data_IF_706353429980
#
_entry.id   IF_706353429980
#
_cell.length_a   1.000
_cell.length_b   1.000
_cell.length_c   1.000
_cell.angle_alpha   90.00
_cell.angle_beta   90.00
_cell.angle_gamma   90.00
#
_symmetry.space_group_name_H-M   'P 1'
#
loop_
_entity.id
_entity.type
_entity.pdbx_description
1 polymer ?
#
# COMPACT_ATOMS: atom_id res chain seq x y z
N UNK A 1 -10.18 -12.69 12.39
CA UNK A 1 -9.19 -11.36 12.42
C UNK A 1 -7.90 -11.23 13.14
N UNK A 2 -7.20 -10.82 11.52
CA UNK A 2 -5.72 -10.74 12.03
C UNK A 2 -5.44 -9.81 12.76
N UNK A 3 -4.29 -9.51 13.45
CA UNK A 3 -4.23 -8.49 13.93
C UNK A 3 -3.07 -7.99 13.32
N UNK A 4 -3.22 -6.62 13.36
CA UNK A 4 -1.91 -6.47 11.99
C UNK A 4 -0.58 -5.92 13.02
N UNK A 5 0.29 -6.58 12.81
CA UNK A 5 1.25 -6.48 13.08
C UNK A 5 2.31 -4.71 13.41
N UNK A 6 1.66 -4.46 12.82
CA UNK A 6 1.94 -2.96 12.69
C UNK A 6 1.41 -2.26 13.16
N UNK A 7 1.46 -0.51 14.19
CA UNK A 7 0.37 0.51 13.67
C UNK A 7 0.49 1.51 12.60
N UNK A 8 -0.64 2.13 12.00
CA UNK A 8 -0.37 2.57 11.00
C UNK A 8 0.61 3.70 11.01
N UNK A 9 0.69 4.49 11.75
CA UNK A 9 1.82 5.41 11.93
C UNK A 9 3.22 4.67 11.53
N UNK A 10 3.33 3.71 12.29
CA UNK A 10 4.86 2.75 12.30
C UNK A 10 4.67 2.04 10.43
N UNK A 11 3.68 2.24 10.09
CA UNK A 11 3.71 1.25 8.06
C UNK A 11 3.81 3.07 7.71
N UNK A 12 3.33 4.26 8.18
CA UNK A 12 4.21 5.28 6.86
C UNK A 12 5.37 5.16 7.38
N UNK A 13 6.52 4.91 8.06
CA UNK A 13 7.98 5.00 8.32
C UNK A 13 8.83 4.10 8.24
N UNK A 14 7.93 2.70 7.56
CA UNK A 14 8.92 1.65 7.63
C UNK A 14 8.61 1.25 6.18
N UNK A 15 9.59 0.27 5.78
CA UNK A 15 9.66 -0.09 4.27
C UNK A 15 8.84 -1.12 3.95
N UNK A 16 7.79 -1.64 5.06
CA UNK A 16 6.73 -2.73 4.80
C UNK A 16 5.58 -2.44 3.46
N UNK A 17 5.55 -3.26 2.37
CA UNK A 17 4.88 -2.85 1.61
C UNK A 17 2.96 -3.07 2.09
N UNK A 18 1.98 -2.49 2.01
CA UNK A 18 1.06 -1.79 2.92
C UNK A 18 -0.15 -2.21 2.09
N UNK A 19 -1.39 -3.52 2.46
CA UNK A 19 -2.23 -3.29 2.04
C UNK A 19 -3.31 -2.33 2.86
N UNK A 20 -4.05 -1.32 1.73
CA UNK A 20 -4.99 -0.33 2.46
C UNK A 20 -6.21 -0.76 1.84
N UNK A 21 -7.25 -0.93 2.92
CA UNK A 21 -8.76 -1.08 2.93
C UNK A 21 -9.27 -0.18 3.63
N UNK A 22 -10.80 -0.54 3.09
CA UNK A 22 -11.61 0.66 3.78
C UNK A 22 -11.39 1.65 3.45
N UNK A 23 -12.54 3.04 4.06
CA UNK A 23 -12.58 4.81 3.45
C UNK A 23 -12.72 4.28 2.07
N UNK A 24 -12.75 5.83 1.70
CA UNK A 24 -12.63 6.12 0.27
C UNK A 24 -11.21 6.00 -0.33
N UNK A 25 -11.11 6.16 -1.97
CA UNK A 25 -9.87 6.31 -2.57
C UNK A 25 -8.92 7.48 -2.10
N UNK A 26 -9.82 8.62 -1.80
CA UNK A 26 -9.34 9.77 -1.04
C UNK A 26 -8.26 9.63 0.17
N UNK A 27 -9.47 8.69 0.82
CA UNK A 27 -8.50 8.26 2.21
C UNK A 27 -7.15 7.55 2.01
N UNK A 28 -7.31 6.21 1.15
CA UNK A 28 -6.73 5.37 0.61
C UNK A 28 -4.86 6.11 -0.14
N UNK A 29 -5.50 7.40 -0.83
CA UNK A 29 -4.48 8.14 -1.45
C UNK A 29 -3.57 9.25 -0.52
N UNK A 30 -4.82 9.42 0.37
CA UNK A 30 -3.82 10.54 1.81
C UNK A 30 -2.98 9.29 3.03
N UNK A 31 -3.37 8.11 2.57
CA UNK A 31 -1.98 7.88 3.20
C UNK A 31 -1.00 7.33 2.79
N UNK A 32 -1.18 7.14 1.04
CA UNK A 32 0.06 6.70 0.27
C UNK A 32 0.90 8.31 0.35
N UNK A 33 0.29 9.05 0.03
CA UNK A 33 0.98 10.51 0.37
C UNK A 33 1.61 11.06 1.52
N UNK A 34 1.24 10.66 2.58
CA UNK A 34 1.90 10.58 3.95
C UNK A 34 2.83 9.71 3.97
N UNK A 35 2.55 8.28 3.38
CA UNK A 35 4.02 7.69 2.91
C UNK A 35 5.34 7.90 2.20
N UNK A 36 4.71 8.64 0.77
CA UNK A 36 5.59 9.37 0.00
C UNK A 36 6.41 10.94 1.21
N UNK A 37 5.50 11.49 1.86
CA UNK A 37 6.28 12.78 2.51
C UNK A 37 6.94 11.69 3.98
N UNK A 38 6.86 10.98 4.34
CA UNK A 38 7.34 10.47 5.86
C UNK A 38 8.82 9.89 5.17
N UNK A 39 9.10 9.61 3.80
CA UNK A 39 10.22 9.26 3.06
C UNK A 39 11.33 10.22 2.18
N UNK A 40 10.21 11.45 2.00
CA UNK A 40 10.76 12.22 1.51
C UNK A 40 11.01 11.90 -0.16
N UNK A 41 9.93 10.86 -0.57
CA UNK A 41 9.94 10.39 -2.58
C UNK A 41 9.09 11.14 -2.87
N UNK A 42 9.19 10.45 -3.93
CA UNK A 42 8.01 10.82 -4.96
C UNK A 42 6.66 9.69 -5.21
N UNK A 43 5.76 9.95 -5.17
CA UNK A 43 4.53 9.02 -4.91
C UNK A 43 4.06 8.73 -6.60
N UNK A 44 4.22 7.58 -7.17
CA UNK A 44 3.91 7.08 -8.18
C UNK A 44 2.87 6.54 -8.32
N UNK A 45 1.70 6.77 -9.02
CA UNK A 45 0.45 5.88 -9.30
C UNK A 45 0.58 5.11 -10.49
N UNK A 46 0.68 3.56 -9.86
CA UNK A 46 0.64 2.54 -10.47
C UNK A 46 -0.80 1.59 -11.16
N UNK A 47 -1.90 2.35 -11.34
CA UNK A 47 -3.31 2.35 -11.18
C UNK A 47 -3.56 1.41 -12.60
N UNK A 48 -2.55 1.73 -13.06
CA UNK A 48 -3.08 1.12 -14.98
C UNK A 48 -1.32 0.41 -15.14
N UNK A 49 -2.34 -0.87 -15.23
CA UNK A 49 -1.44 -2.01 -15.37
C UNK A 49 0.23 -1.86 -16.10
N UNK A 50 0.07 -1.32 -17.19
CA UNK A 50 1.18 -0.77 -17.99
C UNK A 50 2.11 -0.16 -17.24
N UNK A 51 1.54 1.00 -16.41
CA UNK A 51 2.82 1.66 -15.83
C UNK A 51 3.53 0.59 -14.05
N UNK A 52 3.20 -0.53 -14.21
CA UNK A 52 3.42 -1.73 -13.18
C UNK A 52 4.95 -2.03 -13.10
N UNK A 53 5.33 -2.23 -14.65
CA UNK A 53 6.51 -2.52 -14.44
C UNK A 53 8.02 -1.45 -14.58
N UNK A 54 7.65 -0.38 -14.95
CA UNK A 54 8.07 0.87 -14.35
C UNK A 54 8.64 1.44 -12.90
N UNK A 55 7.54 1.30 -12.58
CA UNK A 55 7.11 1.56 -10.92
C UNK A 55 7.81 0.81 -9.65
N UNK A 56 7.41 -0.78 -10.07
CA UNK A 56 8.00 -1.40 -9.26
C UNK A 56 9.66 -1.98 -8.99
N UNK A 57 10.55 -1.02 -10.29
CA UNK A 57 11.72 -1.06 -10.29
C UNK A 57 12.53 0.13 -9.70
N UNK A 58 11.85 1.08 -9.43
CA UNK A 58 12.15 2.12 -8.78
C UNK A 58 12.34 2.63 -7.41
N UNK A 59 13.40 2.00 -7.03
CA UNK A 59 13.55 1.97 -5.05
C UNK A 59 13.60 3.12 -4.67
N UNK A 60 13.64 4.31 -4.85
CA UNK A 60 13.27 5.28 -4.44
C UNK A 60 11.96 6.42 -4.27
N UNK A 61 11.28 5.13 -4.80
CA UNK A 61 9.65 5.67 -4.87
C UNK A 61 9.04 5.20 -3.96
N UNK A 62 7.44 6.03 -3.66
CA UNK A 62 6.55 5.39 -2.91
C UNK A 62 5.51 5.05 -4.51
N UNK A 63 5.16 3.65 -3.93
CA UNK A 63 4.37 3.54 -5.96
C UNK A 63 2.52 2.45 -5.03
N UNK A 64 1.77 3.60 -5.54
CA UNK A 64 0.54 3.83 -5.28
C UNK A 64 -0.28 2.74 -6.26
N UNK A 65 -1.11 1.55 -5.98
CA UNK A 65 -2.24 1.15 -7.03
C UNK A 65 -3.46 1.04 -5.95
N UNK A 66 -4.88 1.98 -6.81
CA UNK A 66 -5.67 1.95 -6.43
C UNK A 66 -6.75 1.17 -6.10
N UNK A 67 -6.63 0.44 -7.03
CA UNK A 67 -7.56 -1.16 -6.79
C UNK A 67 -6.48 -2.21 -7.47
N UNK A 68 -5.88 -2.80 -6.62
CA UNK A 68 -5.17 -4.31 -6.88
C UNK A 68 -5.59 -5.03 -7.64
N UNK A 69 -7.32 -5.50 -7.05
CA UNK A 69 -8.24 -6.30 -7.18
C UNK A 69 -8.86 -6.18 -8.95
N UNK A 70 -8.50 -4.98 -9.96
CA UNK A 70 -8.62 -4.66 -11.33
C UNK A 70 -7.07 -4.97 -11.72
N UNK A 71 -5.81 -5.57 -11.10
CA UNK A 71 -4.87 -5.97 -11.96
C UNK A 71 -5.37 -6.99 -12.48
N UNK A 72 -4.27 -7.42 -13.73
CA UNK A 72 -4.46 -9.17 -14.26
C UNK A 72 -3.78 -9.64 -13.35
N UNK A 73 -4.08 -11.53 -13.30
CA UNK A 73 -3.51 -12.42 -12.29
C UNK A 73 -2.21 -12.10 -12.67
N UNK A 74 -1.27 -12.09 -14.17
CA UNK A 74 0.15 -11.94 -14.11
C UNK A 74 0.37 -10.57 -13.59
N UNK A 75 -0.48 -9.62 -13.60
CA UNK A 75 0.50 -8.48 -12.45
C UNK A 75 0.43 -8.59 -11.15
N UNK A 76 -0.56 -9.29 -10.69
CA UNK A 76 -0.54 -9.53 -9.29
C UNK A 76 0.72 -10.85 -8.83
N UNK A 77 1.05 -11.34 -9.31
CA UNK A 77 2.18 -12.67 -9.31
C UNK A 77 3.22 -11.85 -9.37
N UNK A 78 3.25 -10.38 -10.62
CA UNK A 78 4.93 -9.87 -10.26
C UNK A 78 5.10 -9.29 -9.30
N UNK A 79 3.84 -8.45 -8.34
CA UNK A 79 3.71 -8.16 -7.33
C UNK A 79 4.44 -8.80 -6.38
N UNK A 80 3.72 -10.06 -6.22
CA UNK A 80 4.64 -10.84 -5.29
C UNK A 80 5.84 -11.43 -5.56
N UNK A 81 5.95 -11.27 -6.57
CA UNK A 81 7.15 -11.77 -6.84
C UNK A 81 8.38 -10.84 -6.52
N UNK A 82 7.96 -9.30 -6.87
CA UNK A 82 8.78 -8.19 -6.31
C UNK A 82 8.57 -8.42 -5.00
N UNK A 83 7.90 -8.55 -3.94
CA UNK A 83 8.05 -8.87 -2.54
C UNK A 83 8.20 -9.69 -2.00
N UNK A 84 9.00 -11.07 -2.90
CA UNK A 84 9.69 -11.79 -2.05
C UNK A 84 10.99 -12.20 -2.65
N UNK A 85 11.51 -11.78 -3.73
CA UNK A 85 12.21 -11.57 -4.02
C UNK A 85 13.73 -9.75 -4.59
N UNK A 86 13.06 -9.00 -4.43
CA UNK A 86 13.19 -7.67 -4.86
C UNK A 86 14.15 -6.66 -3.09
N UNK A 87 15.14 -7.07 -2.68
CA UNK A 87 15.54 -6.61 -1.44
C UNK A 87 15.58 -5.26 -2.05
N UNK A 88 15.70 -4.15 -2.51
CA UNK A 88 15.91 -3.21 -3.31
C UNK A 88 14.86 -2.76 -4.02
N UNK A 89 13.75 -2.35 -3.64
CA UNK A 89 12.27 -2.22 -3.87
C UNK A 89 11.35 -0.96 -3.46
N UNK A 90 10.25 -0.01 -4.31
CA UNK A 90 9.70 0.88 -4.04
C UNK A 90 8.85 0.37 -2.65
N UNK A 91 8.38 1.40 -1.70
CA UNK A 91 7.56 1.31 -1.11
C UNK A 91 5.98 0.71 -1.18
N UNK A 92 5.81 -0.31 -1.78
CA UNK A 92 4.35 -0.73 -2.07
C UNK A 92 2.88 -0.05 -1.31
N UNK A 93 1.70 0.61 -1.54
CA UNK A 93 0.76 0.71 -0.67
C UNK A 93 -0.04 0.15 -1.90
N UNK A 94 -0.99 -0.59 -1.69
CA UNK A 94 -1.97 -1.39 -2.76
C UNK A 94 -3.18 -1.40 -1.91
N UNK A 95 -3.96 -0.97 -2.68
CA UNK A 95 -5.64 -0.50 -2.20
C UNK A 95 -6.67 -1.35 -2.78
N UNK A 96 -7.69 -2.12 -1.42
CA UNK A 96 -8.81 -3.00 -2.03
C UNK A 96 -9.66 -2.09 -1.47
N UNK A 97 -11.11 -1.70 -2.68
CA UNK A 97 -11.92 -0.90 -2.29
C UNK A 97 -12.74 -0.99 -0.91
N UNK A 98 -13.06 -2.70 -1.16
CA UNK A 98 -13.93 -2.77 0.00
C UNK A 98 -13.86 -3.55 0.87
N UNK A 99 -13.72 -5.08 1.11
CA UNK A 99 -12.91 -5.48 2.12
C UNK A 99 -11.74 -6.93 1.46
N UNK A 100 -10.84 -7.11 2.11
CA UNK A 100 -9.67 -8.23 1.86
C UNK A 100 -10.49 -9.61 1.55
N UNK A 101 -11.35 -9.92 2.92
CA UNK A 101 -11.91 -11.25 2.73
C UNK A 101 -12.68 -11.35 1.73
N UNK A 102 -13.84 -10.45 1.49
CA UNK A 102 -14.35 -10.42 -0.54
C UNK A 102 -13.62 -10.71 -1.53
N UNK A 103 -12.41 -10.01 -1.14
CA UNK A 103 -11.61 -10.36 -2.77
C UNK A 103 -11.19 -11.63 -2.73
N UNK A 104 -11.18 -11.82 -1.75
CA UNK A 104 -9.92 -13.48 -1.53
C UNK A 104 -11.11 -13.91 -1.73
N UNK A 105 -12.43 -14.13 -1.60
CA UNK A 105 -13.50 -15.00 -1.59
C UNK A 105 -13.89 -15.04 -2.82
N UNK A 106 -13.84 -14.21 -3.83
CA UNK A 106 -14.05 -13.80 -5.05
C UNK A 106 -13.01 -14.08 -5.76
N UNK A 107 -11.60 -14.66 -5.47
CA UNK A 107 -10.91 -14.69 -6.73
C UNK A 107 -9.97 -13.77 -7.31
N UNK A 108 -10.25 -12.28 -6.82
CA UNK A 108 -9.72 -11.40 -7.71
C UNK A 108 -8.63 -10.61 -6.59
N UNK A 109 -8.14 -11.08 -5.62
CA UNK A 109 -7.14 -11.23 -4.69
C UNK A 109 -6.04 -12.44 -4.85
N UNK A 110 -5.04 -12.48 -4.81
CA UNK A 110 -4.32 -14.02 -4.96
C UNK A 110 -3.64 -14.06 -3.62
N UNK A 111 -3.92 -15.33 -3.32
CA UNK A 111 -3.36 -15.83 -1.91
C UNK A 111 -1.95 -15.34 -1.70
N UNK A 112 -1.11 -15.57 -2.75
CA UNK A 112 0.35 -15.33 -2.30
C UNK A 112 0.89 -14.00 -2.31
N UNK A 113 -0.10 -13.26 -3.32
CA UNK A 113 0.15 -11.55 -2.86
C UNK A 113 -0.75 -11.09 -1.50
N UNK A 114 -1.80 -11.72 -1.33
CA UNK A 114 -2.31 -11.32 0.56
C UNK A 114 -1.34 -12.22 1.30
N UNK A 115 -0.78 -13.22 1.28
CA UNK A 115 0.31 -13.62 1.75
C UNK A 115 1.79 -12.68 2.79
N UNK A 116 1.85 -12.20 1.37
CA UNK A 116 3.08 -11.72 1.68
C UNK A 116 2.22 -9.96 2.70
N UNK A 117 1.03 -9.50 2.29
CA UNK A 117 0.92 -8.49 2.79
C UNK A 117 -0.15 -8.10 4.32
N UNK A 118 -0.40 -9.40 4.53
CA UNK A 118 -1.35 -9.80 5.68
C UNK A 118 -0.83 -9.48 7.10
N UNK A 119 0.23 -8.83 6.75
CA UNK A 119 1.22 -9.01 8.42
C UNK A 119 1.24 -6.64 7.89
N UNK A 120 0.57 -6.26 7.16
CA UNK A 120 0.67 -4.35 7.12
C UNK A 120 -0.58 -4.16 6.22
N UNK A 121 -1.87 -4.64 7.07
CA UNK A 121 -2.57 -3.79 6.43
C UNK A 121 -3.04 -3.07 7.67
N UNK A 122 -3.70 -1.67 6.77
CA UNK A 122 -4.46 -0.85 6.96
C UNK A 122 -6.05 -0.72 6.63
N UNK A 123 -6.65 -0.16 7.85
CA UNK A 123 -8.05 0.69 7.41
C UNK A 123 -7.97 1.90 6.94
N UNK A 124 -7.66 2.27 5.70
CA UNK A 124 -7.40 3.58 5.83
C UNK A 124 -8.51 4.67 6.05
N UNK A 125 -10.07 4.35 6.13
CA UNK A 125 -11.01 4.75 6.94
C UNK A 125 -10.65 5.18 8.40
N UNK A 126 -9.70 4.43 9.05
CA UNK A 126 -9.50 4.30 11.02
C UNK A 126 -9.00 5.54 10.93
N UNK A 127 -9.64 6.12 12.26
CA UNK A 127 -9.17 7.47 12.89
C UNK A 127 -8.01 7.22 13.09
N UNK A 128 -7.20 6.26 13.52
CA UNK A 128 -6.27 6.06 13.71
C UNK A 128 -5.03 5.98 12.68
N UNK A 129 -5.46 5.49 11.26
CA UNK A 129 -4.86 5.67 10.40
C UNK A 129 -4.78 7.32 10.04
N UNK A 130 -5.88 7.90 10.04
CA UNK A 130 -5.92 9.50 9.91
C UNK A 130 -5.37 10.42 10.41
N UNK A 131 -5.17 9.90 11.76
CA UNK A 131 -4.46 10.72 13.10
C UNK A 131 -2.78 10.55 12.40
N UNK A 132 -2.39 9.66 12.01
CA UNK A 132 -1.31 9.29 11.65
C UNK A 132 -0.54 10.24 10.85
N UNK A 133 -1.06 10.30 9.84
CA UNK A 133 -1.34 11.01 8.64
C UNK A 133 -1.09 12.62 8.59
N UNK A 134 -2.21 13.10 9.52
CA UNK A 134 -2.05 14.04 10.01
C UNK A 134 -0.94 14.68 11.27
N UNK A 135 -0.31 13.95 11.97
CA UNK A 135 0.60 13.94 13.21
C UNK A 135 1.95 13.76 12.31
N UNK A 136 2.30 13.06 11.12
CA UNK A 136 3.39 13.67 10.48
C UNK A 136 3.71 14.52 9.81
N UNK A 137 2.22 14.85 9.12
CA UNK A 137 2.51 16.31 8.31
C UNK A 137 2.44 17.33 9.39
N UNK A 138 2.20 17.42 10.59
CA UNK A 138 2.44 18.48 11.71
C UNK A 138 3.79 18.47 12.11
N UNK A 139 4.51 17.56 12.24
CA UNK A 139 5.69 17.29 12.64
C UNK A 139 6.69 18.17 10.97
N UNK A 140 6.18 17.96 10.22
CA UNK A 140 7.17 18.27 8.97
C UNK A 140 7.04 19.65 8.92
N UNK A 141 5.73 20.23 9.25
CA UNK A 141 6.05 21.75 9.31
C UNK A 141 7.00 22.53 10.38
N UNK A 142 7.54 21.88 11.33
CA UNK A 142 7.75 22.26 12.41
C UNK A 142 9.79 22.16 12.39
N UNK A 143 10.11 21.36 11.20
CA UNK A 143 11.57 21.63 10.33
C UNK A 143 11.63 22.52 9.81
#
# INVERSE_FOLDING_TARGET
MTTPAFAPAQLLTNRAAVLLHGGSESDRRHFADGAAQAWELTLQDASDPAALPAATTAPHAVVYVADVTRLSPDAQRELARVLHQQEERPKLLLGVPKSVDGALAQGTLRDDLWFALRRAVVDAGSPEAKDAVRKLGAKAKRR
#
